data_IF_515729532131
#
_entry.id   IF_515729532131
#
_cell.length_a   1.000
_cell.length_b   1.000
_cell.length_c   1.000
_cell.angle_alpha   90.00
_cell.angle_beta   90.00
_cell.angle_gamma   90.00
#
_symmetry.space_group_name_H-M   'P 1'
#
loop_
_entity.id
_entity.type
_entity.pdbx_description
1 polymer ?
#
# COMPACT_ATOMS: atom_id res chain seq x y z
N UNK A 1 19.50 26.91 -13.08
CA UNK A 1 17.93 27.01 -12.34
C UNK A 1 17.15 25.96 -12.43
N UNK A 2 16.62 24.77 -11.50
CA UNK A 2 15.73 24.56 -11.55
C UNK A 2 14.36 25.27 -11.09
N UNK A 3 13.40 25.14 -12.71
CA UNK A 3 12.30 26.10 -12.68
C UNK A 3 11.38 25.40 -11.88
N UNK A 4 11.01 26.42 -10.73
CA UNK A 4 10.12 25.72 -9.75
C UNK A 4 8.76 25.21 -10.48
N UNK A 5 8.42 24.17 -9.92
CA UNK A 5 7.45 24.02 -10.64
C UNK A 5 6.34 24.16 -10.04
N UNK A 6 5.18 25.21 -10.85
CA UNK A 6 3.74 25.24 -10.16
C UNK A 6 3.14 24.34 -9.30
N UNK A 7 2.91 24.45 -8.06
CA UNK A 7 1.79 23.24 -7.45
C UNK A 7 0.79 23.81 -7.21
N UNK A 8 0.23 22.86 -8.08
CA UNK A 8 -1.99 23.48 -8.44
C UNK A 8 -2.38 23.37 -6.93
N UNK A 9 -3.37 24.09 -6.90
CA UNK A 9 -4.45 24.69 -6.08
C UNK A 9 -4.98 23.10 -5.54
N UNK A 10 -5.95 22.78 -4.61
CA UNK A 10 -6.54 21.96 -4.30
C UNK A 10 -8.11 21.51 -5.31
N UNK A 11 -8.56 22.83 -5.48
CA UNK A 11 -9.43 22.73 -6.12
C UNK A 11 -9.24 22.23 -7.97
N UNK A 12 -8.06 22.83 -8.34
CA UNK A 12 -7.70 22.45 -9.65
C UNK A 12 -7.53 20.69 -9.90
N UNK A 13 -6.95 20.08 -8.41
CA UNK A 13 -6.36 18.64 -8.19
C UNK A 13 -8.01 18.24 -8.13
N UNK A 14 -9.10 18.75 -7.00
CA UNK A 14 -9.78 18.11 -7.09
C UNK A 14 -10.94 17.87 -8.56
N UNK A 15 -11.18 19.03 -8.92
CA UNK A 15 -11.30 18.89 -10.08
C UNK A 15 -11.07 17.95 -11.41
N UNK A 16 -9.69 17.73 -11.85
CA UNK A 16 -9.33 17.35 -12.46
C UNK A 16 -9.55 15.36 -11.84
N UNK A 17 -9.53 15.16 -10.53
CA UNK A 17 -9.89 14.19 -10.30
C UNK A 17 -11.42 13.61 -10.30
N UNK A 18 -12.12 14.48 -10.29
CA UNK A 18 -14.01 14.66 -10.55
C UNK A 18 -13.58 14.15 -12.07
N UNK A 19 -13.32 14.95 -12.89
CA UNK A 19 -13.66 14.87 -14.73
C UNK A 19 -12.70 13.41 -14.80
N UNK A 20 -12.27 12.28 -14.19
CA UNK A 20 -11.58 10.91 -14.27
C UNK A 20 -12.76 10.12 -13.31
N UNK A 21 -13.62 9.98 -12.59
CA UNK A 21 -14.71 9.36 -11.83
C UNK A 21 -15.71 10.03 -11.37
N UNK A 22 -16.91 9.72 -11.49
CA UNK A 22 -18.18 10.25 -10.81
C UNK A 22 -17.68 10.89 -9.46
N UNK A 23 -18.55 11.96 -9.51
CA UNK A 23 -18.19 13.21 -8.24
C UNK A 23 -19.20 12.06 -7.17
N UNK A 24 -19.81 11.20 -6.90
CA UNK A 24 -19.72 10.32 -5.91
C UNK A 24 -18.86 9.34 -5.35
N UNK A 25 -18.10 8.83 -6.60
CA UNK A 25 -16.70 7.73 -6.42
C UNK A 25 -16.02 8.59 -5.84
N UNK A 26 -15.48 9.69 -6.16
CA UNK A 26 -14.57 10.52 -6.01
C UNK A 26 -14.44 11.24 -4.33
N UNK A 27 -15.94 11.11 -3.78
CA UNK A 27 -16.23 11.70 -2.46
C UNK A 27 -16.23 10.49 -1.72
N UNK A 28 -16.59 9.52 -1.96
CA UNK A 28 -16.35 8.10 -1.02
C UNK A 28 -14.77 7.49 -1.29
N UNK A 29 -13.75 7.94 -2.52
CA UNK A 29 -12.74 8.02 -1.92
C UNK A 29 -11.06 8.99 -1.54
N UNK A 30 -12.13 10.46 -1.31
CA UNK A 30 -11.69 11.13 -0.52
C UNK A 30 -11.67 11.06 0.86
N UNK A 31 -12.53 10.20 1.31
CA UNK A 31 -13.13 10.24 2.57
C UNK A 31 -12.88 8.60 3.12
N UNK A 32 -12.20 7.98 2.55
CA UNK A 32 -11.22 6.84 2.65
C UNK A 32 -10.54 6.31 3.83
N UNK A 33 -10.25 6.07 4.69
CA UNK A 33 -8.84 5.75 5.60
C UNK A 33 -8.54 4.09 5.37
N UNK A 34 -7.39 4.25 5.14
CA UNK A 34 -6.19 3.14 4.31
C UNK A 34 -5.01 3.44 5.43
N UNK A 35 -4.58 1.77 5.92
CA UNK A 35 -3.21 1.77 6.50
C UNK A 35 -2.60 0.58 6.00
N UNK A 36 -1.28 1.10 5.78
CA UNK A 36 -0.23 0.38 5.00
C UNK A 36 1.19 -0.38 5.72
N UNK A 37 0.63 -1.23 6.22
CA UNK A 37 1.80 -1.87 7.15
C UNK A 37 2.53 -2.99 6.18
N UNK A 38 4.44 -2.15 6.28
CA UNK A 38 5.31 -2.61 5.46
C UNK A 38 5.23 -1.62 4.53
N UNK A 39 6.64 -0.93 4.23
CA UNK A 39 6.71 0.02 3.21
C UNK A 39 7.35 -0.23 1.83
N UNK A 40 7.67 -1.96 2.12
CA UNK A 40 8.63 -2.67 0.98
C UNK A 40 8.23 -2.14 -0.49
N UNK A 41 8.57 -3.52 -0.98
CA UNK A 41 8.29 -3.61 -2.37
C UNK A 41 7.02 -3.44 -2.52
N UNK A 42 6.06 -4.17 -1.86
CA UNK A 42 4.29 -4.17 -1.93
C UNK A 42 3.95 -2.64 -1.53
N UNK A 43 4.44 -2.76 -0.20
CA UNK A 43 3.11 -1.51 0.49
C UNK A 43 3.94 0.29 -0.14
N UNK A 44 4.83 0.34 -0.41
CA UNK A 44 5.09 1.48 -0.72
C UNK A 44 4.67 1.88 -2.64
N UNK A 45 4.55 0.78 -3.19
CA UNK A 45 3.70 0.70 -4.54
C UNK A 45 2.73 0.76 -4.41
N UNK A 46 2.09 0.02 -3.11
CA UNK A 46 0.44 0.07 -3.30
C UNK A 46 0.09 1.63 -2.66
N UNK A 47 0.69 2.32 -1.26
CA UNK A 47 0.28 3.53 -1.15
C UNK A 47 0.47 4.47 -2.37
N UNK A 48 1.26 3.97 -3.47
CA UNK A 48 1.95 5.34 -4.84
C UNK A 48 0.40 5.22 -5.29
N UNK A 49 -0.25 3.90 -5.48
CA UNK A 49 -1.26 3.66 -6.39
C UNK A 49 -2.39 4.42 -5.61
N UNK A 50 -2.34 4.20 -4.43
CA UNK A 50 -3.63 5.11 -3.45
C UNK A 50 -3.62 6.02 -3.43
N UNK A 51 -2.81 6.74 -3.40
CA UNK A 51 -2.51 8.17 -3.96
C UNK A 51 -2.77 8.79 -4.76
N UNK A 52 -2.32 8.09 -5.69
CA UNK A 52 -3.08 8.26 -7.41
C UNK A 52 -4.50 7.64 -7.99
N UNK A 53 -4.82 7.15 -6.92
CA UNK A 53 -6.35 7.03 -7.04
C UNK A 53 -7.29 8.08 -6.06
N UNK A 54 -6.85 8.84 -5.19
CA UNK A 54 -7.51 9.45 -4.59
C UNK A 54 -7.65 9.21 -3.51
N UNK A 55 -7.02 8.35 -3.02
CA UNK A 55 -7.55 8.02 -1.16
C UNK A 55 -7.20 9.76 -0.79
N UNK A 56 -8.39 9.84 0.16
CA UNK A 56 -7.38 10.96 1.18
C UNK A 56 -7.11 10.68 2.51
N UNK A 57 -7.34 10.13 2.99
CA UNK A 57 -6.27 9.38 4.40
C UNK A 57 -5.55 8.41 3.92
N UNK A 58 -3.78 8.39 4.36
CA UNK A 58 -2.90 6.99 4.62
C UNK A 58 -2.33 6.89 5.82
N UNK A 59 -2.30 5.90 6.26
CA UNK A 59 -1.42 5.75 7.47
C UNK A 59 -0.47 4.59 7.14
N UNK A 60 1.35 5.40 7.20
CA UNK A 60 2.08 4.62 6.99
C UNK A 60 2.82 4.28 8.15
N UNK A 61 3.35 2.74 8.06
CA UNK A 61 3.86 2.24 9.09
C UNK A 61 4.80 1.35 9.25
N UNK A 62 6.06 1.56 9.38
CA UNK A 62 7.52 1.03 9.13
C UNK A 62 8.12 1.31 9.99
N UNK A 63 9.68 0.40 10.03
CA UNK A 63 10.58 0.68 11.16
C UNK A 63 11.72 0.92 10.55
N UNK A 64 11.81 0.52 9.46
CA UNK A 64 13.40 0.31 8.90
C UNK A 64 13.44 1.82 7.78
N UNK A 65 14.86 2.06 7.65
CA UNK A 65 15.55 3.03 6.59
C UNK A 65 15.52 2.37 4.94
N UNK A 66 15.65 3.05 4.39
CA UNK A 66 15.75 2.95 2.63
C UNK A 66 17.22 2.53 2.45
N UNK A 67 17.24 1.30 1.68
CA UNK A 67 19.11 0.90 2.01
C UNK A 67 18.66 0.65 -0.05
N UNK A 68 20.15 0.46 -0.30
CA UNK A 68 20.81 0.58 -1.89
C UNK A 68 19.88 -0.77 -2.27
N UNK A 69 20.04 -1.83 -1.56
CA UNK A 69 19.29 -2.93 -2.18
C UNK A 69 17.50 -3.13 -2.54
N UNK A 70 17.16 -1.90 -1.83
CA UNK A 70 16.16 -1.43 -1.96
C UNK A 70 15.24 -0.98 -3.42
N UNK A 71 16.47 -0.43 -3.75
CA UNK A 71 15.60 0.51 -4.93
C UNK A 71 15.72 -0.27 -6.68
N UNK A 72 15.71 -1.77 -6.56
CA UNK A 72 15.65 -2.40 -7.66
C UNK A 72 14.44 -2.89 -7.67
N UNK A 73 13.28 -2.66 -6.32
CA UNK A 73 11.61 -2.59 -6.45
C UNK A 73 11.04 -1.69 -5.74
N UNK A 74 11.41 -0.82 -4.58
CA UNK A 74 10.27 0.06 -4.18
C UNK A 74 10.47 1.13 -5.02
N UNK A 75 9.49 1.74 -3.71
CA UNK A 75 9.23 3.35 -4.88
C UNK A 75 10.43 4.71 -4.71
N UNK A 76 11.05 3.75 -3.59
CA UNK A 76 12.53 4.76 -3.44
C UNK A 76 13.52 5.29 -4.55
N UNK A 77 14.11 6.32 -4.29
CA UNK A 77 15.03 7.36 -5.10
C UNK A 77 16.52 7.26 -4.26
N UNK A 78 16.98 7.18 -5.54
CA UNK A 78 18.40 7.69 -4.48
C UNK A 78 18.55 8.19 -3.57
N UNK A 79 18.21 9.80 -3.31
CA UNK A 79 17.62 10.90 -2.87
C UNK A 79 17.15 10.62 -1.44
N UNK A 80 16.59 9.12 -1.27
CA UNK A 80 16.10 8.25 0.10
C UNK A 80 16.72 7.68 0.66
N UNK A 81 17.73 7.27 0.48
CA UNK A 81 18.96 6.82 1.04
C UNK A 81 19.28 7.09 2.48
N UNK A 82 19.46 6.06 3.22
CA UNK A 82 19.57 6.41 4.54
C UNK A 82 18.38 7.07 5.31
N UNK A 83 17.12 7.32 5.04
CA UNK A 83 15.80 8.10 5.52
C UNK A 83 15.11 6.74 5.89
N UNK A 84 14.57 7.05 6.58
CA UNK A 84 13.07 6.36 7.38
C UNK A 84 12.26 6.47 6.39
N UNK A 85 11.73 5.07 6.03
CA UNK A 85 10.82 5.06 4.57
C UNK A 85 9.39 5.18 4.96
N UNK A 86 8.66 5.52 5.88
CA UNK A 86 7.53 6.47 6.52
C UNK A 86 7.55 7.84 5.87
N UNK A 87 8.95 8.31 6.33
CA UNK A 87 9.34 10.42 6.22
C UNK A 87 9.39 9.93 4.46
N UNK A 88 10.18 8.97 4.08
CA UNK A 88 10.66 9.55 2.18
C UNK A 88 9.47 8.79 1.74
N UNK A 89 8.30 7.70 2.21
CA UNK A 89 7.40 7.74 1.11
C UNK A 89 6.29 8.69 1.59
N UNK A 90 6.27 9.61 2.77
CA UNK A 90 5.45 10.39 2.93
C UNK A 90 5.72 11.72 1.83
N UNK A 91 6.92 12.15 1.80
CA UNK A 91 7.36 13.28 0.65
C UNK A 91 7.35 12.68 -1.12
N UNK A 92 7.26 11.26 -1.01
CA UNK A 92 6.76 10.50 -2.29
C UNK A 92 5.61 11.20 -2.56
N UNK A 93 4.31 10.79 -1.91
CA UNK A 93 3.15 10.64 -1.98
C UNK A 93 2.59 12.32 -1.95
N UNK A 94 3.28 12.76 -1.37
CA UNK A 94 3.03 14.39 -1.23
C UNK A 94 3.49 14.74 -2.20
N UNK A 95 4.42 14.50 -2.98
CA UNK A 95 4.99 15.33 -4.55
C UNK A 95 3.58 14.59 -5.63
N UNK A 96 2.79 13.57 -5.61
CA UNK A 96 1.74 13.35 -5.91
C UNK A 96 0.84 13.80 -5.58
N UNK A 97 0.34 14.15 -4.92
CA UNK A 97 -1.06 14.68 -4.23
C UNK A 97 -0.72 15.58 -3.00
N UNK A 98 -0.32 16.55 -2.91
CA UNK A 98 -0.06 17.25 -1.75
C UNK A 98 -0.85 17.73 -0.93
N UNK A 99 -2.44 17.43 -1.15
CA UNK A 99 -3.61 17.87 -0.43
C UNK A 99 -4.04 16.20 0.53
N UNK A 100 -3.53 14.94 0.06
CA UNK A 100 -3.26 13.90 0.99
C UNK A 100 -3.14 14.17 2.49
N UNK A 101 -3.69 13.36 3.09
CA UNK A 101 -3.68 13.47 4.96
C UNK A 101 -2.47 12.35 5.11
N UNK A 102 -1.66 12.43 5.41
CA UNK A 102 -0.74 11.14 5.50
C UNK A 102 -0.15 11.23 7.58
N UNK A 103 -0.52 10.37 8.25
CA UNK A 103 -0.17 9.85 8.90
C UNK A 103 1.40 9.03 9.46
N UNK A 104 2.33 8.76 10.12
CA UNK A 104 3.19 7.86 9.93
C UNK A 104 3.69 7.32 11.11
N UNK A 105 3.75 6.21 11.27
CA UNK A 105 4.39 5.29 12.47
C UNK A 105 5.57 5.04 12.42
N UNK A 106 6.72 4.90 13.07
CA UNK A 106 7.77 4.72 12.47
C UNK A 106 8.43 3.68 13.74
N UNK A 107 7.80 2.36 13.58
CA UNK A 107 7.48 1.23 14.31
C UNK A 107 7.45 -0.43 13.86
N UNK A 108 7.64 -1.13 14.66
CA UNK A 108 7.92 -2.35 14.24
C UNK A 108 6.81 -2.46 14.75
N UNK A 109 5.60 -3.13 14.02
CA UNK A 109 4.20 -4.09 14.16
C UNK A 109 4.49 -5.06 14.86
N UNK A 110 3.82 -4.96 16.36
CA UNK A 110 3.72 -6.79 16.92
C UNK A 110 2.55 -6.51 17.87
N UNK A 111 2.16 -8.00 17.92
CA UNK A 111 0.85 -8.02 18.30
C UNK A 111 0.18 -7.52 19.51
N UNK A 112 1.09 -6.82 20.19
CA UNK A 112 0.81 -5.78 21.44
C UNK A 112 0.40 -4.41 20.76
N UNK A 113 1.11 -4.36 19.76
CA UNK A 113 0.66 -2.85 19.15
C UNK A 113 -0.14 -2.63 18.08
N UNK A 114 -0.51 -4.02 17.45
CA UNK A 114 -0.96 -4.00 16.14
C UNK A 114 -2.62 -3.37 16.36
N UNK A 115 -3.39 -3.51 17.27
CA UNK A 115 -4.46 -3.21 17.48
C UNK A 115 -4.96 -1.59 17.90
N UNK A 116 -3.90 -0.70 17.95
CA UNK A 116 -3.50 0.49 18.59
C UNK A 116 -3.22 1.07 17.68
N UNK A 117 -2.35 0.67 16.62
CA UNK A 117 -2.11 1.43 15.42
C UNK A 117 -3.06 1.43 14.01
N UNK A 118 -3.73 -0.26 13.93
CA UNK A 118 -4.64 0.01 13.13
C UNK A 118 -6.34 -0.11 13.05
N UNK A 119 -6.68 0.02 14.33
CA UNK A 119 -7.81 0.01 15.02
C UNK A 119 -8.73 1.33 14.23
N UNK A 120 -8.54 2.44 14.17
CA UNK A 120 -9.41 2.85 13.56
C UNK A 120 -9.01 3.37 11.48
N UNK A 121 -9.03 2.20 11.12
CA UNK A 121 -8.48 2.33 9.55
C UNK A 121 -9.37 0.81 9.02
N UNK A 122 -10.77 0.80 8.45
CA UNK A 122 -11.19 -0.31 8.06
C UNK A 122 -10.39 -1.26 7.15
N UNK A 123 -9.55 -0.61 6.58
CA UNK A 123 -8.73 -1.69 5.41
C UNK A 123 -7.59 -1.30 5.74
N UNK A 124 -6.74 -2.42 5.90
CA UNK A 124 -5.60 -2.36 5.89
C UNK A 124 -4.60 -3.33 4.67
N UNK A 125 -3.68 -2.87 4.25
CA UNK A 125 -2.69 -2.92 3.45
C UNK A 125 -1.67 -3.87 4.21
N UNK A 126 -1.27 -5.51 4.42
CA UNK A 126 -0.52 -5.78 4.76
C UNK A 126 0.24 -6.10 3.94
N UNK A 127 1.99 -5.70 3.98
CA UNK A 127 2.78 -6.12 3.31
C UNK A 127 4.28 -6.38 3.84
N UNK A 128 4.28 -7.08 4.74
CA UNK A 128 5.42 -7.29 5.34
C UNK A 128 5.62 -9.00 4.29
N UNK A 129 7.24 -8.68 4.69
CA UNK A 129 8.13 -9.87 4.14
C UNK A 129 8.46 -11.23 4.51
N UNK A 130 8.19 -11.08 5.61
CA UNK A 130 8.55 -12.42 7.01
C UNK A 130 7.00 -12.75 7.09
N UNK A 131 6.58 -13.89 6.64
CA UNK A 131 5.38 -14.77 6.99
C UNK A 131 5.13 -15.24 8.25
N UNK A 132 5.57 -15.09 9.07
CA UNK A 132 5.50 -15.01 11.12
C UNK A 132 4.88 -13.80 11.30
N UNK A 133 4.90 -12.99 10.89
CA UNK A 133 4.96 -11.51 11.18
C UNK A 133 3.37 -10.82 10.35
N UNK A 134 3.07 -11.42 9.20
CA UNK A 134 2.25 -11.61 8.53
C UNK A 134 1.37 -12.11 9.17
N UNK A 135 1.63 -13.25 9.42
CA UNK A 135 -0.04 -14.25 9.71
C UNK A 135 -0.08 -13.64 11.53
N UNK A 136 0.98 -13.02 12.07
CA UNK A 136 0.58 -12.15 13.62
C UNK A 136 -0.39 -11.29 13.01
N UNK A 137 -0.11 -10.01 12.36
CA UNK A 137 -0.73 -9.00 12.19
C UNK A 137 -2.03 -9.58 11.19
N UNK A 138 -1.94 -10.37 10.89
CA UNK A 138 -3.68 -10.67 9.99
C UNK A 138 -4.64 -11.58 11.51
N UNK A 139 -3.80 -12.29 12.10
CA UNK A 139 -4.78 -12.88 12.85
C UNK A 139 -5.03 -11.93 14.33
N UNK A 140 -3.93 -10.78 14.27
CA UNK A 140 -4.51 -10.05 16.05
C UNK A 140 -5.57 -8.91 15.45
N UNK A 141 -5.81 -8.86 14.06
CA UNK A 141 -6.59 -7.68 13.35
C UNK A 141 -7.92 -8.35 13.00
N UNK A 142 -7.82 -9.46 12.14
CA UNK A 142 -9.37 -10.56 12.32
C UNK A 142 -9.91 -10.58 13.77
N UNK A 143 -9.23 -10.94 14.64
CA UNK A 143 -9.66 -11.23 16.26
C UNK A 143 -9.95 -10.00 16.56
N UNK A 144 -9.26 -9.06 17.00
CA UNK A 144 -9.83 -7.96 18.10
C UNK A 144 -10.83 -6.51 17.01
N UNK A 145 -10.27 -6.80 15.34
CA UNK A 145 -11.53 -6.07 14.56
C UNK A 145 -12.58 -6.46 13.66
N UNK A 146 -13.13 -7.62 13.90
CA UNK A 146 -14.18 -8.48 13.21
C UNK A 146 -14.29 -7.92 11.66
N UNK A 147 -14.60 -6.83 11.81
CA UNK A 147 -15.37 -6.01 10.26
C UNK A 147 -13.90 -5.21 9.39
N UNK A 148 -12.80 -5.40 9.63
CA UNK A 148 -11.96 -4.82 9.24
C UNK A 148 -11.43 -5.77 8.24
N UNK A 149 -11.09 -5.04 7.03
CA UNK A 149 -11.17 -5.77 5.94
C UNK A 149 -9.37 -5.82 5.77
N UNK A 150 -8.76 -6.74 5.31
CA UNK A 150 -7.23 -6.70 4.60
C UNK A 150 -6.83 -7.69 3.64
N UNK A 151 -5.59 -6.95 3.03
CA UNK A 151 -5.39 -7.35 1.54
C UNK A 151 -3.87 -7.24 2.03
N UNK A 152 -3.91 -8.45 1.96
CA UNK A 152 -2.47 -9.04 1.73
C UNK A 152 -1.37 -9.29 0.37
N UNK A 153 -0.59 -9.63 0.44
CA UNK A 153 0.00 -10.68 -0.59
C UNK A 153 0.98 -11.73 -0.62
N UNK A 154 1.41 -12.49 -1.58
CA UNK A 154 1.89 -13.73 -1.43
C UNK A 154 2.00 -14.34 -2.77
N UNK A 155 3.98 -14.08 -3.13
CA UNK A 155 3.82 -14.87 -4.26
C UNK A 155 3.91 -14.05 -5.71
N UNK A 156 5.20 -13.24 -5.60
CA UNK A 156 5.52 -12.32 -6.79
C UNK A 156 6.67 -12.40 -7.38
N UNK A 157 8.25 -13.54 -6.82
CA UNK A 157 9.53 -13.63 -7.10
C UNK A 157 9.29 -13.89 -8.40
N UNK A 158 10.84 -13.60 -9.03
CA UNK A 158 11.27 -13.88 -10.33
C UNK A 158 10.87 -13.25 -11.53
N UNK A 159 10.81 -13.79 -12.36
CA UNK A 159 10.46 -13.22 -13.51
C UNK A 159 9.38 -13.83 -14.25
N UNK A 160 8.85 -14.83 -14.39
CA UNK A 160 7.67 -15.70 -14.54
C UNK A 160 6.51 -14.62 -15.33
N UNK A 161 5.44 -14.95 -15.89
CA UNK A 161 4.27 -14.39 -16.28
C UNK A 161 3.63 -13.71 -15.23
N UNK A 162 3.37 -12.17 -15.34
CA UNK A 162 2.60 -11.54 -13.87
C UNK A 162 1.25 -11.69 -14.49
N UNK A 163 0.77 -12.68 -15.62
CA UNK A 163 -0.69 -12.72 -15.65
C UNK A 163 -1.34 -14.42 -14.66
N UNK A 164 0.03 -14.82 -13.58
CA UNK A 164 -0.53 -15.67 -12.74
C UNK A 164 -0.83 -14.76 -11.43
N UNK A 165 -0.52 -13.46 -11.66
CA UNK A 165 -0.90 -12.38 -10.36
C UNK A 165 -2.18 -12.46 -10.38
N UNK A 166 -2.69 -12.85 -9.13
CA UNK A 166 -4.47 -12.88 -9.18
C UNK A 166 -4.88 -12.35 -7.74
N UNK A 167 -5.83 -11.82 -7.55
CA UNK A 167 -6.51 -11.30 -6.28
C UNK A 167 -7.19 -12.41 -6.03
N UNK A 168 -7.08 -13.35 -4.26
CA UNK A 168 -8.42 -13.98 -4.34
C UNK A 168 -8.85 -13.42 -2.99
N UNK A 169 -10.14 -14.03 -2.62
CA UNK A 169 -10.94 -13.70 -1.44
C UNK A 169 -10.31 -15.21 -0.19
N UNK A 170 -9.44 -14.86 0.59
CA UNK A 170 -9.20 -16.25 1.44
C UNK A 170 -9.82 -16.21 2.71
N UNK A 171 -10.69 -15.72 2.89
CA UNK A 171 -11.47 -15.66 4.02
C UNK A 171 -12.60 -14.30 3.81
N UNK A 172 -13.45 -14.47 4.68
CA UNK A 172 -14.19 -13.18 4.88
C UNK A 172 -14.05 -11.98 4.57
N UNK A 173 -12.78 -11.54 5.15
CA UNK A 173 -12.55 -9.83 5.43
C UNK A 173 -10.49 -10.19 4.59
N UNK A 174 -10.20 -11.37 4.08
CA UNK A 174 -9.14 -11.15 4.09
C UNK A 174 -8.87 -11.67 2.57
N UNK A 175 -8.05 -11.10 1.87
CA UNK A 175 -7.91 -10.97 0.12
C UNK A 175 -6.33 -11.07 0.23
N UNK A 176 -6.14 -12.06 -0.73
CA UNK A 176 -4.72 -12.18 -0.58
C UNK A 176 -4.66 -11.93 -2.61
N UNK A 177 -3.34 -10.85 -2.90
CA UNK A 177 -3.25 -10.86 -4.04
C UNK A 177 -1.46 -11.48 -4.86
N UNK A 178 -1.24 -12.61 -5.71
CA UNK A 178 -0.34 -12.79 -6.02
C UNK A 178 -0.15 -14.00 -6.96
N UNK A 179 0.62 -14.90 -7.10
CA UNK A 179 0.42 -16.17 -8.04
C UNK A 179 0.67 -17.29 -6.47
N UNK A 180 0.92 -16.78 -5.40
CA UNK A 180 1.14 -17.46 -3.95
C UNK A 180 1.74 -19.37 -4.29
N UNK A 181 2.41 -19.18 -5.52
CA UNK A 181 3.98 -20.21 -5.73
C UNK A 181 5.39 -19.90 -5.30
N UNK A 182 5.44 -18.50 -5.94
CA UNK A 182 7.23 -17.98 -6.07
C UNK A 182 7.18 -17.51 -4.46
N UNK A 183 8.85 -17.40 -4.68
CA UNK A 183 9.29 -17.09 -2.89
C UNK A 183 10.43 -16.62 -3.43
N UNK A 184 10.95 -15.52 -2.76
CA UNK A 184 12.59 -14.87 -3.15
C UNK A 184 13.58 -16.11 -2.33
N UNK A 185 13.65 -17.60 -3.21
CA UNK A 185 14.78 -18.50 -2.94
C UNK A 185 16.02 -18.02 -3.15
N UNK A 186 17.48 -18.93 -2.57
CA UNK A 186 18.55 -18.93 -3.47
C UNK A 186 18.71 -18.49 -4.87
N UNK A 187 18.88 -16.96 -5.76
CA UNK A 187 19.20 -16.92 -7.57
C UNK A 187 17.62 -16.19 -7.65
N UNK A 188 16.59 -16.58 -7.02
CA UNK A 188 15.86 -16.05 -7.36
C UNK A 188 15.02 -14.75 -6.91
N UNK A 189 15.40 -13.54 -7.25
CA UNK A 189 15.14 -12.16 -6.36
C UNK A 189 13.68 -11.68 -7.14
N UNK A 190 12.95 -10.45 -6.14
CA UNK A 190 11.84 -9.72 -6.44
C UNK A 190 12.00 -8.96 -7.63
N UNK A 191 11.27 -8.84 -8.67
CA UNK A 191 11.48 -8.37 -9.45
C UNK A 191 10.68 -7.35 -9.97
N UNK A 192 10.97 -5.78 -9.71
CA UNK A 192 9.83 -4.79 -10.03
C UNK A 192 8.46 -4.93 -10.66
N UNK A 193 8.52 -5.30 -11.74
CA UNK A 193 7.43 -5.97 -12.68
C UNK A 193 6.32 -6.38 -11.85
N UNK A 194 6.85 -7.52 -11.44
CA UNK A 194 5.69 -8.44 -10.52
C UNK A 194 5.39 -7.75 -9.16
N UNK A 195 6.58 -6.96 -8.61
CA UNK A 195 5.84 -6.34 -7.52
C UNK A 195 5.28 -5.41 -7.68
N UNK A 196 5.39 -4.76 -8.23
CA UNK A 196 4.25 -3.25 -9.02
C UNK A 196 2.96 -4.06 -9.80
N UNK A 197 2.81 -5.10 -9.95
CA UNK A 197 1.84 -5.59 -10.50
C UNK A 197 0.83 -6.01 -9.28
N UNK A 198 1.61 -6.88 -8.69
CA UNK A 198 0.80 -7.39 -7.32
C UNK A 198 0.59 -6.25 -6.14
N UNK A 199 1.24 -5.51 -6.05
CA UNK A 199 1.00 -3.77 -5.48
C UNK A 199 -0.20 -2.89 -6.32
N UNK A 200 -0.43 -3.18 -7.69
CA UNK A 200 -1.34 -2.80 -7.96
C UNK A 200 -3.11 -4.09 -8.13
N UNK A 201 -2.55 -4.66 -7.74
CA UNK A 201 -4.25 -5.62 -7.28
C UNK A 201 -4.15 -5.73 -6.11
N UNK A 202 -3.34 -5.37 -5.01
CA UNK A 202 -3.65 -4.82 -3.91
C UNK A 202 -4.12 -3.41 -3.38
N UNK A 203 -3.55 -2.29 -4.45
CA UNK A 203 -4.63 -1.13 -4.16
C UNK A 203 -6.02 -1.20 -5.08
N UNK A 204 -5.91 -1.98 -6.61
CA UNK A 204 -7.17 -1.36 -6.06
C UNK A 204 -8.01 -2.82 -5.80
N UNK A 205 -7.82 -3.77 -5.21
CA UNK A 205 -9.18 -4.13 -4.36
C UNK A 205 -9.28 -3.68 -3.22
N UNK A 206 -8.04 -2.44 -2.73
CA UNK A 206 -8.64 -1.48 -1.37
C UNK A 206 -9.74 -0.60 -2.10
N UNK A 207 -9.52 0.01 -3.40
CA UNK A 207 -10.31 0.57 -4.04
C UNK A 207 -11.84 -0.18 -3.80
N UNK A 208 -11.74 -0.92 -5.23
CA UNK A 208 -13.08 -2.48 -4.99
C UNK A 208 -13.96 -2.21 -3.30
N UNK A 209 -12.96 -2.26 -1.95
CA UNK A 209 -13.54 -2.32 -0.81
C UNK A 209 -14.32 -1.27 -0.30
N UNK A 210 -13.96 0.05 -0.61
CA UNK A 210 -13.96 1.06 -0.53
C UNK A 210 -15.57 1.28 -1.05
N UNK A 211 -15.54 0.96 -2.39
CA UNK A 211 -16.60 0.82 -3.26
C UNK A 211 -17.74 -0.14 -2.98
N UNK A 212 -17.56 -0.82 -1.84
CA UNK A 212 -18.19 -1.96 -1.64
C UNK A 212 -18.42 -2.89 -2.35
N UNK A 213 -17.87 -3.26 -3.43
CA UNK A 213 -17.42 -4.15 -4.38
C UNK A 213 -16.41 -5.55 -3.89
N UNK A 214 -16.59 -6.40 -3.02
CA UNK A 214 -16.12 -7.40 -2.44
C UNK A 214 -16.37 -8.76 -3.80
N UNK A 215 -16.67 -9.05 -4.20
CA UNK A 215 -16.85 -10.06 -5.46
C UNK A 215 -14.71 -9.83 -6.24
N UNK A 216 -14.88 -11.50 -6.52
CA UNK A 216 -13.22 -11.47 -6.99
C UNK A 216 -13.38 -12.15 -8.49
#
# INVERSE_FOLDING_TARGET
MKNEVRKPSREELEEAMDKRFSTEIYKKLKEAKVAVAGLGGIGSNTAVCLARSGIGHIHLVDFDTVDLTNLNRQAYTIEHLGRLKTEALKELLLNINPYLNITTETVKVTEENAFRIFKDYPIVCEAFDNPDNKAILVNTLLEKCPDMKIVSSSGMAGYGSSNEIETKRIMKNLYLCGDRKTDAYSGIGLMAGRVSICAGHEANMVIRLILGIEEI
#
